data_IF_147657473151
#
_entry.id   IF_147657473151
#
_cell.length_a   1.000
_cell.length_b   1.000
_cell.length_c   1.000
_cell.angle_alpha   90.00
_cell.angle_beta   90.00
_cell.angle_gamma   90.00
#
_symmetry.space_group_name_H-M   'P 1'
#
loop_
_entity.id
_entity.type
_entity.pdbx_description
1 polymer ?
#
# COMPACT_ATOMS: atom_id res chain seq x y z
N UNK A 1 36.85 1.67 13.21
CA UNK A 1 36.54 1.36 12.34
C UNK A 1 35.03 0.26 12.68
N UNK A 2 34.16 1.31 12.75
CA UNK A 2 32.71 0.33 12.92
C UNK A 2 32.16 -0.20 11.75
N UNK A 3 32.16 -1.46 11.68
CA UNK A 3 31.45 -2.55 10.29
C UNK A 3 29.76 -1.97 10.39
N UNK A 4 29.75 -1.32 9.22
CA UNK A 4 27.77 -1.42 9.43
C UNK A 4 27.48 -2.92 9.17
N UNK A 5 27.06 -3.19 9.90
CA UNK A 5 26.27 -5.17 10.32
C UNK A 5 24.77 -4.60 8.54
N UNK A 6 25.51 -5.14 7.33
CA UNK A 6 24.30 -5.35 6.80
C UNK A 6 22.71 -5.81 7.77
N UNK A 7 22.34 -5.06 7.69
CA UNK A 7 20.93 -5.56 8.32
C UNK A 7 20.45 -6.43 6.91
N UNK A 8 20.72 -8.02 6.97
CA UNK A 8 19.93 -8.47 5.99
C UNK A 8 18.65 -8.44 5.54
N UNK A 9 18.00 -7.98 3.76
CA UNK A 9 16.95 -7.52 4.34
C UNK A 9 16.13 -9.19 4.07
N UNK A 10 15.29 -9.16 5.65
CA UNK A 10 14.46 -10.36 5.46
C UNK A 10 13.72 -9.38 4.56
N UNK A 11 12.74 -10.44 4.11
CA UNK A 11 11.78 -10.01 2.83
C UNK A 11 11.97 -8.66 2.01
N UNK A 12 12.16 -9.32 0.74
CA UNK A 12 12.18 -8.67 -0.71
C UNK A 12 10.24 -8.73 -0.81
N UNK A 13 9.73 -8.26 0.52
CA UNK A 13 8.47 -7.97 -0.12
C UNK A 13 7.68 -6.69 -1.19
N UNK A 14 6.92 -7.69 -2.12
CA UNK A 14 7.00 -6.56 -3.37
C UNK A 14 5.91 -5.78 -2.92
N UNK A 15 5.46 -4.43 -3.59
CA UNK A 15 4.74 -3.71 -3.11
C UNK A 15 3.98 -3.25 -4.49
N UNK A 16 2.77 -3.00 -4.37
CA UNK A 16 1.77 -2.76 -5.59
C UNK A 16 1.05 -1.40 -4.48
N UNK A 17 1.01 -0.42 -5.44
CA UNK A 17 0.65 0.65 -5.17
C UNK A 17 -0.23 1.29 -5.75
N UNK A 18 -1.78 1.81 -5.46
CA UNK A 18 -2.71 1.87 -6.16
C UNK A 18 -3.38 3.15 -5.67
N UNK A 19 -3.71 4.62 -6.81
CA UNK A 19 -3.96 5.84 -6.13
C UNK A 19 -2.51 6.53 -6.07
N UNK A 20 -1.95 7.19 -7.60
CA UNK A 20 -1.23 7.89 -7.05
C UNK A 20 -1.21 9.77 -7.45
N UNK A 21 -2.40 9.84 -6.72
CA UNK A 21 -2.85 11.64 -6.64
C UNK A 21 -2.01 11.95 -5.24
N UNK A 22 -1.92 13.16 -4.93
CA UNK A 22 -1.83 14.35 -3.82
C UNK A 22 -0.62 13.40 -2.82
N UNK A 23 -1.52 12.61 -2.30
CA UNK A 23 -0.88 11.73 -1.09
C UNK A 23 -0.32 10.48 -1.27
N UNK A 24 -1.18 9.72 -2.23
CA UNK A 24 -0.24 8.48 -2.45
C UNK A 24 0.80 8.79 -2.70
N UNK A 25 0.82 9.24 -4.61
CA UNK A 25 2.37 9.96 -4.91
C UNK A 25 3.28 9.97 -4.47
N UNK A 26 3.17 10.30 -3.10
CA UNK A 26 3.74 10.64 -1.96
C UNK A 26 4.85 9.51 -1.22
N UNK A 27 3.42 8.87 -0.82
CA UNK A 27 3.63 7.68 -0.30
C UNK A 27 4.47 6.74 -0.86
N UNK A 28 3.56 6.05 -2.40
CA UNK A 28 4.40 5.55 -2.93
C UNK A 28 5.99 5.87 -3.48
N UNK A 29 6.40 6.74 -4.12
CA UNK A 29 7.67 7.94 -3.83
C UNK A 29 8.69 6.80 -2.43
N UNK A 30 7.66 7.65 -1.56
CA UNK A 30 8.91 7.01 -0.14
C UNK A 30 9.05 5.75 -0.25
N UNK A 31 8.42 4.87 -0.97
CA UNK A 31 8.84 3.56 -0.82
C UNK A 31 9.97 2.78 -1.69
N UNK A 32 9.49 3.32 -3.06
CA UNK A 32 10.54 3.43 -4.19
C UNK A 32 12.19 4.18 -3.96
N UNK A 33 11.94 5.23 -2.93
CA UNK A 33 13.52 5.82 -2.83
C UNK A 33 14.14 5.15 -1.96
N UNK A 34 13.27 4.54 -1.43
CA UNK A 34 13.62 3.57 -0.01
C UNK A 34 14.03 2.04 -0.35
N UNK A 35 14.26 1.95 -1.98
CA UNK A 35 14.33 0.62 -2.28
C UNK A 35 13.42 -0.61 -2.62
N UNK A 36 12.20 -0.39 -2.56
CA UNK A 36 10.78 -1.69 -2.59
C UNK A 36 10.81 -1.73 -3.82
N UNK A 37 10.67 -3.08 -4.25
CA UNK A 37 10.07 -3.23 -5.73
C UNK A 37 8.52 -2.92 -5.58
N UNK A 38 8.29 -1.92 -6.17
CA UNK A 38 7.30 -1.14 -6.60
C UNK A 38 6.87 -1.26 -8.30
N UNK A 39 5.47 -1.55 -7.96
CA UNK A 39 4.16 -1.99 -9.04
C UNK A 39 3.14 -1.04 -8.91
N UNK A 40 3.36 0.29 -9.65
CA UNK A 40 2.20 1.04 -9.76
C UNK A 40 1.05 1.10 -11.12
N UNK A 41 -0.17 1.55 -10.15
CA UNK A 41 -1.48 2.09 -10.78
C UNK A 41 -2.44 3.04 -10.28
N UNK A 42 -2.58 3.77 -11.78
CA UNK A 42 -3.71 4.81 -11.39
C UNK A 42 -4.32 4.91 -12.70
N UNK A 43 -5.82 5.36 -12.60
CA UNK A 43 -6.65 5.70 -13.39
C UNK A 43 -6.22 6.80 -14.75
N UNK A 44 -5.13 7.62 -14.51
CA UNK A 44 -4.75 8.49 -15.00
C UNK A 44 -3.21 8.15 -15.39
N UNK A 45 -2.91 6.88 -16.41
CA UNK A 45 -1.23 6.62 -16.30
C UNK A 45 -0.19 7.91 -16.41
N UNK A 46 -0.56 8.80 -16.55
CA UNK A 46 0.55 10.04 -16.75
C UNK A 46 1.33 9.93 -15.23
N UNK A 47 0.61 10.06 -14.32
CA UNK A 47 0.95 9.99 -12.92
C UNK A 47 1.84 8.76 -12.99
N UNK A 48 1.63 7.79 -13.34
CA UNK A 48 2.78 6.61 -13.26
C UNK A 48 4.21 6.85 -13.97
N UNK A 49 3.97 7.90 -14.79
CA UNK A 49 5.86 7.99 -15.21
C UNK A 49 6.21 8.59 -14.42
N UNK A 50 6.20 9.12 -13.99
CA UNK A 50 7.81 9.53 -12.83
C UNK A 50 8.02 8.40 -12.18
N UNK A 51 7.32 7.46 -11.73
CA UNK A 51 7.51 6.46 -10.81
C UNK A 51 8.97 5.30 -11.99
N UNK A 52 7.82 5.12 -13.37
CA UNK A 52 8.38 4.12 -13.99
C UNK A 52 9.41 4.50 -14.58
N UNK A 53 9.93 5.75 -14.83
CA UNK A 53 11.68 6.64 -14.87
C UNK A 53 12.06 6.55 -13.78
N UNK A 54 11.88 5.91 -13.05
CA UNK A 54 12.77 5.59 -11.12
C UNK A 54 12.43 3.93 -11.26
N UNK A 55 12.16 3.20 -11.89
CA UNK A 55 12.53 1.89 -12.29
C UNK A 55 11.55 0.90 -11.30
N UNK A 56 10.24 1.76 -10.97
CA UNK A 56 8.86 0.95 -10.81
C UNK A 56 8.17 0.22 -11.57
N UNK A 57 7.64 -0.82 -11.86
CA UNK A 57 6.54 -1.52 -12.70
C UNK A 57 4.91 -0.85 -12.63
N UNK A 58 4.45 -0.88 -14.14
CA UNK A 58 2.98 -0.55 -14.30
C UNK A 58 2.02 -1.93 -14.58
N UNK A 59 1.21 -1.83 -14.01
CA UNK A 59 0.11 -2.96 -14.38
C UNK A 59 -1.37 -2.55 -14.60
N UNK A 60 -1.77 -3.42 -15.76
CA UNK A 60 -2.80 -2.81 -16.58
C UNK A 60 -4.18 -3.08 -15.81
N UNK A 61 -4.32 -3.47 -14.62
CA UNK A 61 -5.17 -4.01 -14.17
C UNK A 61 -5.25 -3.64 -12.46
N UNK A 62 -5.98 -3.76 -11.68
CA UNK A 62 -5.72 -4.00 -10.18
C UNK A 62 -5.88 -5.34 -9.97
N UNK A 63 -6.24 -6.24 -10.66
CA UNK A 63 -6.11 -7.63 -10.71
C UNK A 63 -4.31 -7.81 -10.87
N UNK A 64 -4.16 -7.16 -11.94
CA UNK A 64 -2.52 -7.80 -12.41
C UNK A 64 -1.23 -7.38 -11.50
N UNK A 65 -1.75 -6.06 -10.55
CA UNK A 65 -0.87 -5.64 -10.01
C UNK A 65 -1.09 -6.24 -8.41
N UNK A 66 -2.40 -6.65 -8.24
CA UNK A 66 -2.39 -7.75 -7.05
C UNK A 66 -1.91 -9.23 -7.24
N UNK A 67 -1.54 -9.57 -8.39
CA UNK A 67 -1.05 -10.94 -8.53
C UNK A 67 0.05 -10.83 -8.72
N UNK A 68 0.91 -9.91 -9.14
CA UNK A 68 2.75 -9.60 -9.25
C UNK A 68 3.13 -9.25 -7.87
N UNK A 69 2.24 -8.69 -7.24
CA UNK A 69 2.80 -8.19 -5.62
C UNK A 69 2.84 -9.27 -4.49
N UNK A 70 2.90 -8.81 -3.02
CA UNK A 70 2.77 -9.58 -1.90
C UNK A 70 1.57 -8.88 -1.06
N UNK A 71 1.78 -7.05 -1.15
CA UNK A 71 1.49 -6.26 -0.37
C UNK A 71 0.61 -5.56 -1.53
N UNK A 72 -0.77 -5.15 -1.66
CA UNK A 72 -1.85 -4.11 -2.15
C UNK A 72 -2.00 -2.53 -1.34
N UNK A 73 -1.04 -1.72 -1.42
CA UNK A 73 -1.64 -0.33 -1.02
C UNK A 73 -2.51 0.52 -1.64
N UNK A 74 -3.53 0.70 -1.25
CA UNK A 74 -4.48 1.64 -1.20
C UNK A 74 -4.72 2.99 -0.89
N UNK A 75 -4.56 3.97 -1.88
CA UNK A 75 -5.26 5.65 -1.51
C UNK A 75 -5.44 6.32 -2.54
N UNK A 76 -7.26 6.43 -1.73
CA UNK A 76 -7.87 6.88 -2.97
C UNK A 76 -8.73 7.87 -2.40
N UNK A 77 -9.31 8.49 -3.15
CA UNK A 77 -10.61 9.84 -3.08
C UNK A 77 -11.77 9.62 -2.45
N UNK A 78 -12.06 8.44 -2.45
CA UNK A 78 -13.67 7.33 -1.88
C UNK A 78 -13.77 6.33 -1.29
N UNK A 79 -14.90 6.47 -0.60
CA UNK A 79 -15.13 4.70 -0.02
C UNK A 79 -15.56 4.14 -1.39
N UNK A 80 -16.35 4.64 -2.21
CA UNK A 80 -16.98 4.04 -3.84
C UNK A 80 -15.67 3.99 -4.79
N UNK A 81 -14.76 4.73 -4.77
CA UNK A 81 -13.61 4.26 -5.35
C UNK A 81 -12.64 2.83 -4.83
N UNK A 82 -12.90 3.16 -3.56
CA UNK A 82 -12.37 1.77 -2.93
C UNK A 82 -12.89 0.26 -3.40
N UNK A 83 -14.15 0.89 -3.34
CA UNK A 83 -15.19 -0.55 -3.66
C UNK A 83 -15.02 -0.99 -5.51
N UNK A 84 -14.62 0.17 -5.91
CA UNK A 84 -14.50 -0.04 -7.25
C UNK A 84 -13.04 -0.84 -8.17
N UNK A 85 -12.04 -0.38 -6.78
CA UNK A 85 -10.92 -0.76 -7.08
C UNK A 85 -10.41 -2.08 -6.75
N UNK A 86 -11.34 -2.36 -5.39
CA UNK A 86 -11.28 -3.57 -4.72
C UNK A 86 -11.92 -5.06 -5.43
N UNK A 87 -13.39 -4.83 -6.17
CA UNK A 87 -14.85 -5.80 -5.77
C UNK A 87 -15.02 -5.01 -8.01
N UNK A 88 -14.27 -4.77 -8.64
CA UNK A 88 -14.28 -4.39 -9.98
C UNK A 88 -14.32 -5.71 -10.48
N UNK A 89 -14.27 -5.70 -12.33
CA UNK A 89 -14.10 -6.78 -13.09
C UNK A 89 -12.72 -7.21 -13.05
N UNK A 90 -11.86 -6.22 -12.90
CA UNK A 90 -10.62 -6.31 -13.28
C UNK A 90 -10.07 -5.91 -11.54
N UNK A 91 -10.76 -5.90 -10.57
CA UNK A 91 -10.43 -5.79 -9.13
C UNK A 91 -9.33 -6.44 -8.28
N UNK A 92 -8.70 -5.60 -7.50
CA UNK A 92 -7.74 -6.63 -6.11
C UNK A 92 -8.40 -7.89 -5.98
N UNK A 93 -9.28 -7.97 -5.66
CA UNK A 93 -10.22 -9.59 -4.96
C UNK A 93 -9.44 -10.19 -5.66
N UNK A 94 -9.80 -10.54 -7.12
CA UNK A 94 -9.85 -11.42 -7.82
C UNK A 94 -8.44 -12.38 -7.73
N UNK A 95 -7.17 -11.41 -7.18
CA UNK A 95 -6.08 -12.25 -7.18
C UNK A 95 -5.97 -11.84 -5.69
N UNK A 96 -6.29 -11.50 -4.81
CA UNK A 96 -6.42 -11.68 -3.40
C UNK A 96 -6.03 -12.93 -2.73
N UNK A 97 -5.12 -13.79 -1.80
CA UNK A 97 -4.74 -15.40 -1.93
C UNK A 97 -4.34 -15.15 -0.60
N UNK A 98 -4.24 -16.53 0.33
CA UNK A 98 -3.32 -16.24 1.30
C UNK A 98 -1.80 -16.07 1.17
N UNK A 99 -1.35 -15.01 2.36
CA UNK A 99 -0.23 -14.58 2.68
C UNK A 99 -0.18 -13.25 2.02
N UNK A 100 -1.08 -12.96 1.15
CA UNK A 100 -1.25 -11.29 0.80
C UNK A 100 -1.83 -10.51 1.77
N UNK A 101 -1.34 -8.86 1.81
CA UNK A 101 -1.84 -8.14 2.86
C UNK A 101 -2.39 -7.24 1.81
N UNK A 102 -3.98 -6.48 1.69
CA UNK A 102 -3.98 -5.14 1.55
C UNK A 102 -4.27 -3.96 2.60
N UNK A 103 -3.62 -3.01 2.23
CA UNK A 103 -3.33 -2.02 3.01
C UNK A 103 -4.02 -0.78 2.35
N UNK A 104 -5.45 -0.36 3.07
CA UNK A 104 -6.05 0.85 2.98
C UNK A 104 -5.28 2.10 3.79
N UNK A 105 -4.39 3.40 3.20
CA UNK A 105 -4.03 4.40 3.47
C UNK A 105 -5.12 5.46 3.44
N UNK A 106 -6.33 5.53 2.83
CA UNK A 106 -7.03 6.48 2.47
C UNK A 106 -7.83 6.78 3.74
N UNK A 107 -8.63 8.52 4.08
CA UNK A 107 -9.15 8.27 4.98
C UNK A 107 -10.72 8.33 4.43
N UNK A 108 -11.41 7.22 4.78
CA UNK A 108 -12.45 6.28 4.23
C UNK A 108 -13.60 5.83 5.40
N UNK A 109 -14.93 5.30 5.04
CA UNK A 109 -15.84 5.10 5.62
C UNK A 109 -15.55 3.82 6.59
N UNK A 110 -15.49 3.69 7.29
CA UNK A 110 -15.31 2.33 8.69
C UNK A 110 -16.10 1.44 8.32
N UNK A 111 -17.73 1.28 7.91
CA UNK A 111 -18.21 0.58 7.33
C UNK A 111 -18.30 0.05 6.64
N UNK A 112 -17.37 0.52 4.95
CA UNK A 112 -16.65 -0.13 4.09
C UNK A 112 -15.55 -0.34 4.06
N UNK A 113 -14.96 0.22 4.86
CA UNK A 113 -13.34 -0.44 5.40
C UNK A 113 -13.79 -2.17 5.66
N UNK A 114 -14.50 -2.00 6.79
CA UNK A 114 -14.60 -3.55 7.60
C UNK A 114 -15.41 -4.58 6.77
N UNK A 115 -16.53 -4.07 5.41
CA UNK A 115 -16.40 -4.67 4.99
C UNK A 115 -16.14 -5.63 3.47
N UNK A 116 -15.19 -4.40 3.20
CA UNK A 116 -13.90 -4.85 2.43
C UNK A 116 -12.84 -5.81 2.88
N UNK A 117 -12.57 -5.29 4.25
CA UNK A 117 -11.74 -6.30 4.95
C UNK A 117 -12.26 -7.80 5.02
N UNK A 118 -13.63 -8.06 5.34
CA UNK A 118 -13.90 -9.40 5.27
C UNK A 118 -13.63 -10.02 3.91
N UNK A 119 -14.38 -9.46 2.72
CA UNK A 119 -13.81 -9.76 1.79
C UNK A 119 -12.81 -10.77 1.48
N UNK A 120 -11.31 -9.29 1.79
CA UNK A 120 -10.05 -9.88 1.66
C UNK A 120 -9.86 -10.70 2.46
N UNK A 121 -10.16 -11.31 3.55
CA UNK A 121 -10.26 -12.70 4.54
C UNK A 121 -10.52 -13.82 4.44
N UNK A 122 -11.92 -13.49 3.94
CA UNK A 122 -12.41 -14.82 3.12
C UNK A 122 -11.66 -15.07 1.67
N UNK A 123 -10.77 -14.58 1.42
CA UNK A 123 -9.76 -14.83 0.32
C UNK A 123 -8.67 -15.61 0.98
N UNK A 124 -8.97 -15.66 2.52
CA UNK A 124 -7.09 -16.03 3.02
C UNK A 124 -6.09 -15.07 3.29
N UNK A 125 -6.33 -13.70 3.12
CA UNK A 125 -5.14 -12.87 2.82
C UNK A 125 -5.71 -11.86 3.99
N UNK A 126 -4.93 -10.82 4.52
CA UNK A 126 -4.92 -10.04 5.33
C UNK A 126 -5.56 -8.62 5.33
N UNK A 127 -5.55 -7.54 5.86
CA UNK A 127 -6.25 -6.57 5.45
C UNK A 127 -5.85 -6.10 7.07
N UNK A 128 -5.45 -4.47 6.75
CA UNK A 128 -4.79 -3.09 7.42
C UNK A 128 -5.73 -2.32 7.21
N UNK A 129 -6.30 -1.30 8.11
CA UNK A 129 -6.86 -0.15 7.81
C UNK A 129 -5.46 0.58 8.59
N UNK A 130 -5.02 1.68 7.30
CA UNK A 130 -3.92 2.52 8.07
C UNK A 130 -3.81 3.78 7.60
N UNK A 131 -5.06 4.60 7.93
CA UNK A 131 -5.14 6.26 7.29
C UNK A 131 -4.22 6.80 7.58
N UNK A 132 -3.79 8.10 7.34
CA UNK A 132 -2.62 8.60 7.39
C UNK A 132 -3.09 10.55 7.81
N UNK A 133 -2.24 10.90 8.56
CA UNK A 133 -2.34 12.14 8.81
C UNK A 133 -1.23 13.02 8.81
N UNK A 134 -1.36 14.61 8.36
CA UNK A 134 -0.04 15.02 8.20
C UNK A 134 0.36 15.69 6.96
N UNK A 135 -0.45 15.49 6.10
CA UNK A 135 -0.07 16.35 4.97
C UNK A 135 0.22 15.78 3.76
N UNK A 136 0.47 16.37 2.34
CA UNK A 136 1.61 15.43 1.83
C UNK A 136 2.85 16.21 1.62
N UNK A 137 3.55 16.91 2.48
CA UNK A 137 4.80 17.21 2.90
C UNK A 137 5.08 16.33 3.96
N UNK A 138 5.02 15.76 5.04
CA UNK A 138 5.28 15.00 5.55
C UNK A 138 5.07 13.23 4.86
N UNK A 139 3.69 13.22 4.03
CA UNK A 139 3.99 11.78 3.20
C UNK A 139 5.19 11.59 2.08
N UNK A 140 5.64 13.22 1.69
CA UNK A 140 6.70 12.90 1.00
C UNK A 140 8.16 12.84 2.00
N UNK A 141 7.90 13.31 3.16
CA UNK A 141 9.35 13.33 3.63
C UNK A 141 9.22 11.66 4.57
N UNK A 142 8.63 10.58 4.64
CA UNK A 142 8.44 9.40 5.39
C UNK A 142 8.24 10.18 6.93
N UNK A 143 7.14 10.86 7.12
CA UNK A 143 7.32 11.64 8.26
C UNK A 143 5.97 11.97 8.94
N UNK A 144 5.14 10.93 7.98
CA UNK A 144 3.23 11.00 8.19
C UNK A 144 2.85 10.42 9.63
N UNK A 145 1.87 10.25 10.08
CA UNK A 145 1.37 9.89 11.17
C UNK A 145 0.17 8.26 10.96
N UNK A 146 0.41 7.42 11.44
CA UNK A 146 -0.06 6.74 10.28
C UNK A 146 -1.33 5.74 11.86
N UNK A 147 -2.19 5.52 11.44
CA UNK A 147 -3.11 4.97 12.53
C UNK A 147 -3.33 3.33 11.94
N UNK A 148 -3.11 2.18 12.44
CA UNK A 148 -2.21 0.72 12.06
C UNK A 148 -3.75 -0.17 12.79
N UNK A 149 -4.58 -0.55 12.13
CA UNK A 149 -5.92 -1.15 12.76
C UNK A 149 -6.02 -2.81 11.56
N UNK A 150 -5.61 -3.12 12.62
CA UNK A 150 -5.22 -4.61 12.25
C UNK A 150 -4.78 -5.99 13.61
N UNK A 151 -4.91 -7.64 13.27
CA UNK A 151 -4.24 -7.91 14.01
C UNK A 151 -2.77 -7.93 14.29
N UNK A 152 -2.24 -8.49 15.34
CA UNK A 152 -0.62 -8.44 15.52
C UNK A 152 -0.09 -8.43 14.75
N UNK A 153 -0.29 -10.01 14.31
CA UNK A 153 0.50 -11.07 13.19
C UNK A 153 1.16 -9.85 11.94
N UNK A 154 -0.15 -9.71 11.67
CA UNK A 154 -0.66 -8.16 10.24
C UNK A 154 0.64 -7.39 10.81
N UNK A 155 0.15 -6.76 11.87
CA UNK A 155 1.24 -5.53 12.03
C UNK A 155 2.63 -5.29 12.49
N UNK A 156 2.94 -7.14 12.44
CA UNK A 156 4.29 -6.98 12.74
C UNK A 156 5.32 -7.33 11.11
N UNK A 157 4.38 -7.60 10.38
CA UNK A 157 4.70 -8.32 8.88
C UNK A 157 4.46 -6.99 8.43
N UNK A 158 3.77 -5.75 8.36
CA UNK A 158 3.46 -4.64 8.03
C UNK A 158 4.51 -3.57 8.63
N UNK A 159 5.17 -3.66 9.91
CA UNK A 159 6.30 -2.58 10.39
C UNK A 159 7.21 -1.95 9.57
N UNK A 160 7.92 -2.67 8.85
CA UNK A 160 9.12 -2.03 7.73
C UNK A 160 8.56 -1.53 6.92
N UNK A 161 7.21 -1.68 6.18
CA UNK A 161 6.90 -0.65 5.40
C UNK A 161 6.22 0.72 5.86
N UNK A 162 5.45 0.02 7.09
CA UNK A 162 4.88 1.42 7.68
C UNK A 162 5.64 2.23 8.35
N UNK A 163 6.94 1.94 9.04
CA UNK A 163 7.95 3.10 9.48
C UNK A 163 8.71 4.00 8.21
N UNK A 164 9.10 2.95 7.12
CA UNK A 164 9.45 3.48 6.14
C UNK A 164 8.44 5.24 5.79
N UNK A 165 7.12 4.85 5.55
CA UNK A 165 6.25 6.07 5.15
C UNK A 165 5.91 6.69 6.33
N UNK A 166 5.96 6.47 7.34
CA UNK A 166 5.67 7.24 8.69
C UNK A 166 6.61 7.21 9.85
N UNK A 167 6.52 8.61 10.34
CA UNK A 167 7.53 8.65 12.20
C UNK A 167 6.85 8.03 13.10
N UNK A 168 5.57 8.20 12.85
CA UNK A 168 4.90 7.57 14.05
C UNK A 168 3.71 6.56 14.02
N UNK A 169 4.14 5.70 14.11
CA UNK A 169 2.59 4.91 14.10
C UNK A 169 2.05 3.75 14.88
N UNK A 170 0.50 4.24 15.04
CA UNK A 170 0.04 4.04 16.22
C UNK A 170 -0.59 2.61 15.87
N UNK A 171 -0.95 1.48 16.78
CA UNK A 171 -1.34 0.20 16.67
C UNK A 171 -2.44 -0.16 17.57
#
# INVERSE_FOLDING_TARGET
MLSKLAVTKEDDMKVGFIGLGNVGGKLAGSLLRNGYDLTVRDLEPALAEPFLAQGAHWAESAADLAEAVDLVVTCLPSPAACSAVMEGEDGVLKAMAPGKIWAEMSTTDADEMARLAKLVQARGAAAIECPVSGGCHRAATGNISIFAGCDRETFERMLPILTTLGRRVLH
#
